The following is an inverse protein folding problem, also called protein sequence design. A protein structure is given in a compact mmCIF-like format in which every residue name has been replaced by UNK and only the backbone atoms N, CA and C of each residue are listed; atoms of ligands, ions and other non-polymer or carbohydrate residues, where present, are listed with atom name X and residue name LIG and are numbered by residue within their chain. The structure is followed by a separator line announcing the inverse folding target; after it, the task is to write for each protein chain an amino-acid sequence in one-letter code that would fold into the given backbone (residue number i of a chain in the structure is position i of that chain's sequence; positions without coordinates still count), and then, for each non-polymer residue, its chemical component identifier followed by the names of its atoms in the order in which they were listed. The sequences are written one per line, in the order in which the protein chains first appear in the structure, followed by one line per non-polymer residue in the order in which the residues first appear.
data_IF_690997736222
#
_entry.id   IF_690997736222
#
_cell.length_a   1.000
_cell.length_b   1.000
_cell.length_c   1.000
_cell.angle_alpha   90.00
_cell.angle_beta   90.00
_cell.angle_gamma   90.00
#
_symmetry.space_group_name_H-M   'P 1'
#
loop_
_entity.id
_entity.type
_entity.pdbx_description
1 polymer ?
#
# COMPACT_ATOMS: atom_id res chain seq x y z
N UNK A 1 -14.09 -19.12 18.25
CA UNK A 1 -14.05 -18.80 16.96
C UNK A 1 -13.77 -17.58 16.22
N UNK A 2 -13.56 -16.71 16.91
CA UNK A 2 -14.01 -15.08 16.11
C UNK A 2 -12.33 -14.60 15.91
N UNK A 3 -11.33 -15.22 16.29
CA UNK A 3 -9.84 -14.97 16.04
C UNK A 3 -9.65 -15.47 14.77
N UNK A 4 -10.03 -16.68 14.75
CA UNK A 4 -10.34 -17.33 13.46
C UNK A 4 -11.01 -17.16 12.43
N UNK A 5 -11.77 -16.55 12.24
CA UNK A 5 -13.02 -16.19 11.36
C UNK A 5 -12.86 -14.45 11.25
N UNK A 6 -12.49 -13.72 12.16
CA UNK A 6 -12.67 -12.30 11.90
C UNK A 6 -10.89 -11.77 11.59
N UNK A 7 -10.20 -12.37 12.16
CA UNK A 7 -8.34 -12.25 12.30
C UNK A 7 -7.18 -12.85 10.84
N UNK A 8 -7.57 -14.02 11.16
CA UNK A 8 -6.29 -15.14 10.94
C UNK A 8 -6.97 -15.23 9.53
N UNK A 9 -8.21 -15.65 8.93
CA UNK A 9 -8.67 -16.03 7.80
C UNK A 9 -9.04 -15.00 6.81
N UNK A 10 -9.56 -14.01 7.10
CA UNK A 10 -9.26 -12.03 6.28
C UNK A 10 -7.69 -12.36 6.28
N UNK A 11 -6.83 -12.39 6.76
CA UNK A 11 -5.46 -12.10 6.89
C UNK A 11 -4.87 -12.67 5.60
N UNK A 12 -5.15 -14.28 5.75
CA UNK A 12 -4.10 -15.43 4.96
C UNK A 12 -5.28 -15.04 3.76
N UNK A 13 -6.24 -14.62 3.61
CA UNK A 13 -6.93 -14.84 2.36
C UNK A 13 -6.29 -13.59 1.51
N UNK A 14 -6.39 -12.34 2.00
CA UNK A 14 -5.96 -11.15 1.32
C UNK A 14 -4.37 -11.39 1.00
N UNK A 15 -3.88 -11.42 2.00
CA UNK A 15 -2.13 -11.96 1.54
C UNK A 15 -1.54 -13.16 0.41
N UNK A 16 -2.67 -14.40 0.43
CA UNK A 16 -2.62 -15.19 -0.48
C UNK A 16 -2.69 -14.88 -2.01
N UNK A 17 -3.99 -13.92 -2.12
CA UNK A 17 -4.63 -12.97 -3.20
C UNK A 17 -3.64 -12.45 -3.87
N UNK A 18 -3.13 -11.65 -2.67
CA UNK A 18 -2.10 -10.45 -3.37
C UNK A 18 -0.34 -11.02 -3.28
N UNK A 19 -0.14 -12.25 -3.36
CA UNK A 19 0.92 -13.28 -3.76
C UNK A 19 0.44 -13.68 -5.08
N UNK A 20 -1.00 -14.21 -5.02
CA UNK A 20 -1.09 -14.94 -6.65
C UNK A 20 -1.20 -14.18 -7.28
N UNK A 21 -1.95 -12.81 -7.37
CA UNK A 21 -1.40 -11.78 -8.35
C UNK A 21 -0.03 -11.26 -8.32
N UNK A 22 0.72 -11.38 -7.54
CA UNK A 22 1.99 -11.18 -8.14
C UNK A 22 2.98 -12.12 -8.50
N UNK A 23 2.82 -13.13 -8.49
CA UNK A 23 3.46 -14.35 -9.01
C UNK A 23 2.61 -14.47 -10.63
N UNK A 24 1.29 -14.28 -10.78
CA UNK A 24 0.69 -13.68 -11.78
C UNK A 24 1.40 -13.15 -13.25
N UNK A 25 2.04 -12.11 -12.26
CA UNK A 25 2.61 -10.64 -13.17
C UNK A 25 4.59 -11.90 -13.21
N UNK A 26 4.72 -12.56 -12.81
CA UNK A 26 6.10 -13.04 -14.00
C UNK A 26 5.46 -14.33 -14.54
N UNK A 27 4.33 -14.97 -14.34
CA UNK A 27 4.02 -15.91 -15.21
C UNK A 27 3.50 -15.27 -16.88
N UNK A 28 2.61 -14.31 -16.68
CA UNK A 28 2.21 -13.63 -17.94
C UNK A 28 2.90 -13.41 -18.66
N UNK A 29 4.20 -12.73 -17.99
CA UNK A 29 5.53 -11.80 -18.73
C UNK A 29 6.65 -12.79 -18.97
N UNK A 30 6.76 -14.06 -18.17
CA UNK A 30 7.28 -15.37 -18.91
C UNK A 30 6.86 -15.92 -19.79
N UNK A 31 5.93 -16.28 -20.08
CA UNK A 31 5.19 -17.03 -21.31
C UNK A 31 4.77 -15.96 -22.36
N UNK A 32 4.54 -14.70 -22.27
CA UNK A 32 4.83 -13.76 -23.74
C UNK A 32 6.33 -13.75 -24.05
N UNK A 33 7.29 -13.75 -22.93
CA UNK A 33 8.69 -13.45 -23.74
C UNK A 33 9.45 -15.09 -24.49
N UNK A 34 8.24 -16.12 -23.99
CA UNK A 34 9.10 -17.39 -24.78
C UNK A 34 9.88 -17.95 -23.27
N UNK A 35 9.88 -17.47 -21.97
CA UNK A 35 10.28 -18.29 -20.49
C UNK A 35 10.16 -19.50 -20.48
N UNK A 36 10.58 -20.64 -19.83
CA UNK A 36 9.54 -22.06 -20.11
C UNK A 36 9.38 -21.63 -18.20
N UNK A 37 7.89 -21.69 -18.06
CA UNK A 37 7.45 -21.80 -16.74
C UNK A 37 7.21 -23.03 -16.42
N UNK A 38 8.07 -23.58 -15.66
CA UNK A 38 8.32 -25.26 -15.41
C UNK A 38 7.14 -25.68 -14.31
N UNK A 39 6.24 -24.65 -13.35
CA UNK A 39 5.48 -25.11 -12.22
C UNK A 39 5.12 -23.51 -11.54
N UNK A 40 3.59 -23.58 -11.61
CA UNK A 40 2.94 -22.35 -11.02
C UNK A 40 2.06 -22.48 -10.11
N UNK A 41 2.34 -22.38 -8.77
CA UNK A 41 1.29 -22.81 -7.67
C UNK A 41 1.16 -22.16 -6.59
N UNK A 42 -0.22 -22.42 -6.03
CA UNK A 42 -0.81 -21.72 -5.14
C UNK A 42 -0.44 -22.43 -3.63
N UNK A 43 0.20 -21.80 -2.52
CA UNK A 43 0.52 -22.48 -1.30
C UNK A 43 2.17 -22.86 -1.40
N UNK A 44 2.86 -23.44 -0.38
CA UNK A 44 4.19 -24.43 -0.79
C UNK A 44 3.91 -25.42 -0.22
N UNK A 45 5.01 -26.39 -0.93
CA UNK A 45 4.95 -27.72 -0.62
C UNK A 45 4.67 -28.49 0.81
N UNK A 46 4.18 -29.36 0.82
CA UNK A 46 4.31 -30.81 -0.01
C UNK A 46 2.54 -30.69 -0.87
N UNK A 47 3.15 -30.75 -2.16
CA UNK A 47 1.41 -31.11 -3.22
C UNK A 47 0.60 -31.60 -2.97
N UNK A 48 -0.45 -31.16 -3.11
CA UNK A 48 -1.80 -31.66 -2.54
C UNK A 48 -2.18 -32.49 -3.95
N UNK A 49 -2.54 -31.64 -4.95
CA UNK A 49 -3.03 -32.17 -6.48
C UNK A 49 -2.45 -30.98 -7.35
N UNK A 50 -2.13 -31.64 -8.52
CA UNK A 50 -1.55 -30.49 -9.87
C UNK A 50 -1.83 -31.49 -11.14
N UNK A 51 -1.32 -30.87 -11.98
CA UNK A 51 -1.63 -30.95 -13.11
C UNK A 51 -0.83 -30.50 -14.17
N UNK A 52 -0.93 -30.94 -15.30
CA UNK A 52 0.12 -30.39 -16.70
C UNK A 52 -0.18 -30.03 -17.40
N UNK A 53 -0.52 -28.44 -17.83
CA UNK A 53 -1.08 -28.28 -19.78
C UNK A 53 0.13 -27.85 -19.82
N UNK A 54 0.16 -27.34 -21.05
CA UNK A 54 1.24 -26.85 -22.18
C UNK A 54 2.76 -26.45 -21.65
N UNK A 55 2.90 -27.89 -20.49
CA UNK A 55 4.51 -27.79 -20.61
C UNK A 55 4.81 -27.26 -19.23
N UNK A 56 3.93 -26.88 -18.49
CA UNK A 56 3.45 -25.79 -17.26
C UNK A 56 2.70 -26.99 -15.95
N UNK A 57 3.36 -27.09 -15.00
CA UNK A 57 2.33 -28.11 -13.78
C UNK A 57 1.96 -26.66 -13.21
N UNK A 58 0.08 -27.01 -12.89
CA UNK A 58 -0.43 -25.82 -12.05
C UNK A 58 -0.56 -26.82 -11.17
N UNK A 59 -0.05 -26.53 -9.53
CA UNK A 59 -0.50 -27.15 -8.06
C UNK A 59 -1.05 -26.42 -7.15
N UNK A 60 -1.50 -27.38 -6.40
CA UNK A 60 -2.61 -26.96 -5.19
C UNK A 60 -1.76 -27.72 -4.04
N UNK A 61 -0.96 -26.68 -3.55
CA UNK A 61 -0.33 -26.91 -2.01
C UNK A 61 -0.75 -26.97 -0.38
N UNK A 62 0.17 -27.84 0.12
CA UNK A 62 -0.44 -27.75 1.40
C UNK A 62 -0.09 -26.26 3.02
N UNK A 63 0.93 -25.84 2.10
CA UNK A 63 0.70 -24.53 3.05
C UNK A 63 0.26 -23.77 2.51
N UNK A 64 -0.81 -22.47 2.63
CA UNK A 64 -1.82 -22.14 2.07
C UNK A 64 -0.92 -20.83 2.41
N UNK A 65 0.02 -20.43 2.32
CA UNK A 65 1.43 -18.93 2.57
C UNK A 65 1.82 -18.46 1.78
N UNK A 66 0.70 -18.46 0.56
CA UNK A 66 0.75 -17.11 -0.87
C UNK A 66 1.06 -18.48 -2.00
N UNK A 67 1.87 -18.09 -2.91
CA UNK A 67 2.02 -19.14 -4.42
C UNK A 67 3.73 -18.65 -4.49
N UNK A 68 3.64 -19.28 -5.76
CA UNK A 68 4.92 -19.06 -6.71
C UNK A 68 4.93 -19.86 -8.02
N UNK A 69 6.07 -18.78 -9.12
CA UNK A 69 6.06 -19.46 -10.46
C UNK A 69 7.38 -19.76 -10.49
N UNK A 70 7.52 -20.90 -10.29
CA UNK A 70 8.90 -21.37 -10.99
C UNK A 70 9.60 -21.05 -12.50
N UNK A 71 10.37 -20.79 -12.86
CA UNK A 71 10.98 -20.53 -14.59
C UNK A 71 12.08 -21.05 -14.54
N UNK A 72 12.29 -21.21 -15.52
CA UNK A 72 13.52 -22.11 -15.90
C UNK A 72 14.85 -21.89 -16.11
N UNK A 73 16.07 -21.86 -15.05
CA UNK A 73 17.55 -21.35 -15.59
C UNK A 73 17.49 -19.61 -15.03
N UNK A 74 16.96 -19.00 -13.93
CA UNK A 74 16.66 -17.73 -13.33
C UNK A 74 18.00 -17.23 -13.15
N UNK A 75 19.14 -17.88 -13.12
CA UNK A 75 20.83 -17.77 -13.29
C UNK A 75 21.54 -18.77 -13.69
N UNK A 76 20.95 -19.82 -14.79
CA UNK A 76 21.59 -21.13 -15.38
C UNK A 76 20.98 -20.62 -16.93
N UNK A 77 21.99 -19.95 -17.64
CA UNK A 77 21.68 -19.74 -19.42
C UNK A 77 22.29 -21.01 -20.25
N UNK A 78 21.99 -22.25 -19.75
CA UNK A 78 22.53 -23.18 -20.39
C UNK A 78 21.27 -23.90 -21.50
N UNK A 79 19.94 -23.71 -21.09
CA UNK A 79 19.15 -23.96 -22.02
C UNK A 79 18.39 -21.93 -22.69
N UNK A 80 18.53 -22.44 -23.90
CA UNK A 80 17.39 -21.17 -24.78
C UNK A 80 16.75 -20.72 -24.38
N UNK A 81 15.06 -21.73 -23.70
CA UNK A 81 13.95 -20.83 -22.87
C UNK A 81 14.73 -20.63 -21.27
N UNK A 82 15.88 -20.72 -20.78
CA UNK A 82 15.86 -20.15 -19.53
C UNK A 82 15.55 -18.45 -19.66
N UNK A 83 15.24 -18.35 -18.34
CA UNK A 83 15.44 -16.67 -17.65
C UNK A 83 16.72 -15.89 -18.19
N UNK A 84 17.62 -16.60 -17.98
CA UNK A 84 19.07 -16.04 -17.99
C UNK A 84 19.55 -16.07 -19.07
N UNK A 85 18.81 -17.07 -19.92
CA UNK A 85 19.33 -16.96 -21.52
C UNK A 85 18.84 -15.90 -22.45
N UNK A 86 17.88 -14.84 -21.81
CA UNK A 86 17.20 -13.86 -22.79
C UNK A 86 18.00 -12.16 -22.22
N UNK A 87 17.43 -11.81 -23.64
CA UNK A 87 17.96 -10.72 -23.07
C UNK A 87 17.74 -9.58 -22.03
N UNK A 88 18.51 -8.79 -21.81
CA UNK A 88 18.23 -8.38 -20.16
C UNK A 88 17.26 -7.67 -20.10
N UNK A 89 16.49 -7.16 -21.33
CA UNK A 89 15.29 -6.11 -21.22
C UNK A 89 13.92 -6.70 -20.85
N UNK A 90 14.26 -8.26 -21.36
CA UNK A 90 13.23 -9.32 -21.10
C UNK A 90 13.33 -9.40 -19.79
N UNK A 91 14.63 -9.74 -19.34
CA UNK A 91 14.63 -10.35 -17.91
C UNK A 91 14.01 -9.56 -16.68
N UNK A 92 14.39 -8.43 -17.09
CA UNK A 92 14.17 -7.00 -16.64
C UNK A 92 12.41 -6.16 -16.32
N UNK A 93 12.00 -7.07 -17.82
CA UNK A 93 10.32 -6.84 -17.65
C UNK A 93 9.52 -8.17 -16.80
N UNK A 94 10.59 -9.40 -16.71
CA UNK A 94 9.90 -10.53 -16.04
C UNK A 94 10.14 -10.52 -14.70
N UNK A 95 11.18 -10.10 -14.17
CA UNK A 95 11.62 -9.77 -13.19
C UNK A 95 11.00 -8.66 -12.32
N UNK A 96 10.24 -7.77 -13.17
CA UNK A 96 9.43 -6.10 -12.46
C UNK A 96 8.31 -6.73 -12.70
N UNK A 97 7.49 -7.68 -13.55
CA UNK A 97 6.09 -7.67 -13.59
C UNK A 97 5.42 -8.09 -12.43
N UNK A 98 5.88 -8.83 -11.37
CA UNK A 98 4.93 -9.47 -9.85
C UNK A 98 5.16 -8.04 -9.41
N UNK A 99 5.92 -7.45 -8.64
CA UNK A 99 5.98 -5.74 -8.25
C UNK A 99 4.95 -5.03 -9.34
N UNK A 100 4.83 -5.07 -10.77
CA UNK A 100 4.13 -4.25 -11.50
C UNK A 100 2.82 -4.14 -11.43
N UNK A 101 2.07 -5.97 -11.27
CA UNK A 101 0.93 -6.63 -11.17
C UNK A 101 0.20 -5.87 -9.68
N UNK A 102 0.99 -5.65 -8.76
CA UNK A 102 0.66 -5.26 -7.09
C UNK A 102 0.50 -3.92 -7.29
N UNK A 103 1.48 -3.13 -8.30
CA UNK A 103 1.49 -1.80 -8.49
C UNK A 103 0.05 -1.64 -8.83
N UNK A 104 -0.20 -2.19 -9.85
CA UNK A 104 -1.60 -1.42 -10.56
C UNK A 104 -3.06 -2.04 -9.74
N UNK A 105 -2.93 -2.98 -8.93
CA UNK A 105 -4.10 -3.69 -8.46
C UNK A 105 -4.74 -2.62 -7.82
N UNK A 106 -4.32 -1.88 -6.96
CA UNK A 106 -4.97 -0.94 -6.22
C UNK A 106 -6.09 -0.13 -6.54
N UNK A 107 -5.64 0.15 -7.91
CA UNK A 107 -6.49 1.23 -8.74
C UNK A 107 -8.34 -0.11 -9.04
N UNK A 108 -8.12 -1.19 -8.95
CA UNK A 108 -9.07 -2.35 -9.10
C UNK A 108 -9.96 -2.55 -7.83
N UNK A 109 -8.46 -2.32 -6.49
CA UNK A 109 -9.93 -3.05 -5.43
C UNK A 109 -10.12 -1.40 -4.71
N UNK A 110 -9.75 -0.18 -4.95
CA UNK A 110 -10.67 0.94 -4.53
C UNK A 110 -11.62 0.96 -5.59
N UNK A 111 -11.45 0.99 -6.56
CA UNK A 111 -12.87 0.97 -7.93
C UNK A 111 -14.01 -0.15 -7.10
N UNK A 112 -13.47 -0.95 -7.05
CA UNK A 112 -14.40 -2.21 -5.74
C UNK A 112 -15.28 -1.55 -5.14
N UNK A 113 -14.40 -1.47 -4.17
CA UNK A 113 -14.88 -0.65 -2.71
C UNK A 113 -15.59 0.97 -3.27
N UNK A 114 -15.75 1.62 -4.23
CA UNK A 114 -17.01 2.56 -4.70
C UNK A 114 -18.11 2.23 -4.99
N UNK A 115 -18.02 0.85 -5.97
CA UNK A 115 -18.92 -0.04 -6.25
C UNK A 115 -20.13 -0.44 -5.33
N UNK A 116 -19.50 -0.62 -4.15
CA UNK A 116 -20.43 -1.23 -3.07
C UNK A 116 -21.26 -0.36 -2.18
N UNK A 117 -22.39 0.09 -2.38
CA UNK A 117 -23.09 1.00 -1.64
C UNK A 117 -22.29 0.96 0.10
N UNK A 118 -22.03 2.10 0.43
CA UNK A 118 -21.58 2.26 1.49
C UNK A 118 -22.54 3.92 2.42
N UNK A 119 -22.37 3.59 3.51
CA UNK A 119 -22.64 4.94 4.02
C UNK A 119 -21.56 6.16 4.67
N UNK A 120 -21.60 7.46 4.04
CA UNK A 120 -20.46 7.98 3.84
C UNK A 120 -21.44 8.86 4.92
N UNK A 121 -20.82 9.62 6.00
CA UNK A 121 -21.42 11.19 6.43
C UNK A 121 -21.07 12.06 5.74
N UNK A 122 -21.80 12.86 5.57
CA UNK A 122 -22.17 13.93 5.02
C UNK A 122 -22.39 14.95 5.95
N UNK A 123 -22.47 16.56 5.89
CA UNK A 123 -22.67 17.26 6.53
C UNK A 123 -21.53 18.86 6.57
N UNK A 124 -22.20 19.69 7.34
CA UNK A 124 -20.66 21.17 6.96
C UNK A 124 -19.85 20.72 7.67
N UNK A 125 -19.14 21.50 7.81
CA UNK A 125 -17.51 21.39 8.48
C UNK A 125 -16.85 22.63 8.79
N UNK A 126 -17.33 22.69 10.53
CA UNK A 126 -16.90 24.11 11.08
C UNK A 126 -15.76 23.91 11.81
N UNK A 127 -14.94 25.28 11.52
CA UNK A 127 -13.93 25.15 12.70
C UNK A 127 -14.35 25.76 14.15
N UNK A 128 -13.93 24.37 15.42
CA UNK A 128 -14.68 24.63 16.62
C UNK A 128 -13.43 25.56 17.19
N UNK A 129 -12.02 25.61 16.80
CA UNK A 129 -11.12 26.30 17.62
C UNK A 129 -9.85 26.37 16.11
N UNK A 130 -9.21 27.52 16.51
CA UNK A 130 -7.77 28.38 15.94
C UNK A 130 -6.75 28.14 16.66
N UNK A 131 -5.57 27.51 16.80
CA UNK A 131 -4.75 27.18 17.95
C UNK A 131 -4.32 28.77 17.71
N UNK A 132 -3.92 29.17 19.07
CA UNK A 132 -2.78 30.61 18.60
C UNK A 132 -1.77 30.35 18.55
N UNK A 133 -1.13 31.35 17.16
CA UNK A 133 0.07 31.06 16.38
C UNK A 133 0.33 29.68 15.61
N UNK A 134 -0.39 29.29 15.51
CA UNK A 134 -0.80 28.60 14.32
C UNK A 134 -1.00 29.27 12.55
N UNK A 135 -0.74 28.59 11.68
CA UNK A 135 -0.53 28.94 10.37
C UNK A 135 -1.62 29.44 10.07
N UNK A 136 -2.89 28.53 10.86
CA UNK A 136 -4.51 29.39 9.93
C UNK A 136 -5.09 30.25 11.22
N UNK A 137 -4.28 30.71 12.12
CA UNK A 137 -4.55 32.03 13.10
C UNK A 137 -3.71 33.25 12.23
N UNK A 138 -2.99 33.02 11.65
CA UNK A 138 -1.74 33.58 10.78
C UNK A 138 -2.38 34.41 9.55
N UNK A 139 -3.01 33.10 8.82
CA UNK A 139 -4.12 33.18 7.47
C UNK A 139 -4.86 34.19 7.60
N UNK A 140 -5.85 34.06 9.17
CA UNK A 140 -7.07 34.62 9.05
C UNK A 140 -8.62 34.25 9.40
N UNK A 141 -7.77 32.40 9.09
CA UNK A 141 -9.35 31.44 9.86
C UNK A 141 -9.44 31.78 11.26
N UNK A 142 -10.56 31.64 11.18
CA UNK A 142 -11.50 32.39 12.98
C UNK A 142 -12.09 30.52 13.26
N UNK A 143 -12.72 30.65 14.83
CA UNK A 143 -13.30 29.93 15.48
C UNK A 143 -14.52 30.61 14.78
N UNK A 144 -15.23 29.42 14.51
CA UNK A 144 -16.84 29.50 13.91
C UNK A 144 -17.18 29.67 12.46
N UNK A 145 -16.16 29.94 11.73
CA UNK A 145 -15.82 29.31 10.51
C UNK A 145 -16.55 28.17 9.60
N UNK A 146 -17.05 28.16 8.57
CA UNK A 146 -17.76 26.71 7.57
C UNK A 146 -16.96 27.08 6.67
N UNK A 147 -16.23 25.62 6.30
CA UNK A 147 -15.47 25.35 5.38
C UNK A 147 -16.15 25.06 4.34
N UNK A 148 -16.28 24.91 3.14
CA UNK A 148 -16.99 24.70 1.77
C UNK A 148 -16.28 24.13 0.99
N UNK A 149 -15.14 24.66 0.58
CA UNK A 149 -14.22 23.86 -0.30
C UNK A 149 -12.52 23.84 0.40
N UNK A 150 -11.55 23.25 -0.24
CA UNK A 150 -10.40 23.09 -0.27
C UNK A 150 -9.68 22.90 -1.35
N UNK A 151 -8.83 23.76 -1.85
CA UNK A 151 -8.19 23.92 -2.99
C UNK A 151 -8.78 23.53 -4.61
N UNK A 152 -10.22 24.09 -4.14
CA UNK A 152 -11.29 24.07 -5.18
C UNK A 152 -12.30 22.91 -5.01
N UNK A 153 -11.90 21.74 -4.59
CA UNK A 153 -12.22 20.76 -4.19
C UNK A 153 -13.35 20.77 -3.14
N UNK A 154 -15.09 20.68 -3.50
CA UNK A 154 -15.91 20.17 -2.50
C UNK A 154 -15.52 19.59 -0.80
N UNK A 155 -15.71 20.31 0.64
CA UNK A 155 -15.71 19.91 1.70
C UNK A 155 -17.20 19.32 2.11
N UNK A 156 -17.05 17.96 2.30
CA UNK A 156 -18.65 17.41 2.86
C UNK A 156 -18.58 16.74 4.37
N UNK A 157 -17.41 16.47 4.74
CA UNK A 157 -17.21 16.08 6.11
C UNK A 157 -15.93 16.58 6.18
N UNK A 158 -15.52 16.09 7.97
CA UNK A 158 -14.79 16.07 8.55
C UNK A 158 -13.17 15.08 8.33
N UNK A 159 -13.55 14.47 7.24
CA UNK A 159 -12.47 13.34 7.17
C UNK A 159 -11.49 13.94 6.39
N UNK A 160 -12.61 14.78 5.00
CA UNK A 160 -12.18 15.06 3.60
C UNK A 160 -11.06 16.72 4.30
N UNK A 161 -11.61 16.81 5.28
CA UNK A 161 -10.86 18.39 5.88
C UNK A 161 -9.12 17.59 6.26
N UNK A 162 -9.31 16.61 6.87
CA UNK A 162 -8.25 16.14 7.66
C UNK A 162 -7.16 14.95 6.73
N UNK A 163 -8.04 14.34 5.36
CA UNK A 163 -7.12 14.49 4.50
C UNK A 163 -6.49 14.99 3.39
N UNK A 164 -7.22 16.30 3.45
CA UNK A 164 -6.63 17.42 2.79
C UNK A 164 -5.32 18.00 3.10
N UNK A 165 -5.28 18.10 4.48
CA UNK A 165 -4.33 18.79 4.95
C UNK A 165 -3.24 17.75 4.90
N UNK A 166 -3.59 16.29 5.26
CA UNK A 166 -2.26 15.25 5.23
C UNK A 166 -1.80 14.97 3.84
N UNK A 167 -2.72 15.53 2.79
CA UNK A 167 -2.22 15.36 1.25
C UNK A 167 -1.21 16.87 0.99
N UNK A 168 -1.13 17.47 1.75
CA UNK A 168 -0.94 19.08 1.19
C UNK A 168 -0.11 19.58 2.53
N UNK A 169 0.78 18.62 2.89
CA UNK A 169 1.84 18.70 4.27
C UNK A 169 3.41 19.45 3.33
N UNK A 170 3.27 21.07 4.14
CA UNK A 170 4.42 22.00 3.23
C UNK A 170 3.86 22.35 2.88
N UNK A 171 2.52 22.25 2.12
CA UNK A 171 2.43 23.64 1.15
C UNK A 171 0.91 24.79 1.54
N UNK A 172 0.96 25.27 0.62
CA UNK A 172 -0.17 26.31 1.11
C UNK A 172 -1.54 25.88 0.53
N UNK A 173 -2.13 25.44 0.91
CA UNK A 173 -4.24 25.19 1.28
C UNK A 173 -4.76 25.92 1.13
N UNK A 174 -5.84 26.03 -0.02
CA UNK A 174 -6.16 27.31 -0.34
C UNK A 174 -7.94 26.94 0.82
N UNK A 175 -8.25 27.70 1.38
CA UNK A 175 -9.50 27.45 2.58
C UNK A 175 -10.61 28.32 1.67
N UNK A 176 -11.78 27.93 1.18
CA UNK A 176 -12.61 28.75 0.79
C UNK A 176 -14.00 28.32 1.71
N UNK A 177 -14.07 29.37 2.91
CA UNK A 177 -14.64 29.68 4.36
C UNK A 177 -15.55 30.50 3.94
N UNK A 178 -16.96 30.21 5.46
CA UNK A 178 -17.68 31.45 5.18
C UNK A 178 -17.73 31.80 7.15
N UNK A 179 -17.32 33.11 7.12
CA UNK A 179 -17.22 33.35 8.28
C UNK A 179 -18.52 33.67 9.24
N UNK A 180 -18.49 34.10 10.61
CA UNK A 180 -19.58 33.97 10.91
C UNK A 180 -20.36 35.18 10.67
N UNK A 181 -19.64 35.98 10.54
CA UNK A 181 -20.60 37.31 9.97
C UNK A 181 -21.18 37.24 8.66
N UNK A 182 -20.95 36.16 7.93
CA UNK A 182 -21.33 35.65 6.81
C UNK A 182 -20.61 35.78 5.42
N UNK A 183 -19.72 36.71 5.81
CA UNK A 183 -18.66 36.81 4.71
C UNK A 183 -18.06 35.31 3.96
N UNK A 184 -17.81 35.46 2.72
CA UNK A 184 -17.65 33.89 1.83
C UNK A 184 -16.03 34.67 1.25
N UNK A 185 -14.65 33.95 1.62
CA UNK A 185 -13.48 33.76 1.53
C UNK A 185 -12.75 32.65 1.25
N UNK A 186 -11.39 33.00 0.04
CA UNK A 186 -10.52 31.87 0.11
C UNK A 186 -9.39 32.73 0.79
N UNK A 187 -9.04 31.66 1.52
CA UNK A 187 -7.96 32.13 2.35
C UNK A 187 -6.65 30.71 2.30
N UNK A 188 -5.47 31.35 2.18
CA UNK A 188 -4.46 30.48 1.55
C UNK A 188 -3.58 30.37 3.40
N UNK A 189 -3.38 28.63 3.68
CA UNK A 189 -3.14 28.62 4.80
C UNK A 189 -1.69 27.83 4.68
N UNK A 190 -0.90 27.92 4.92
CA UNK A 190 0.75 27.32 4.90
C UNK A 190 0.76 26.25 6.04
N UNK A 191 0.56 24.82 5.78
CA UNK A 191 0.59 23.66 6.16
C UNK A 191 2.17 23.16 6.73
N UNK A 192 2.16 23.11 7.99
CA UNK A 192 3.60 22.25 8.47
C UNK A 192 3.31 20.90 8.27
N UNK A 193 4.70 20.54 8.19
CA UNK A 193 5.42 19.49 8.17
C UNK A 193 5.59 18.69 9.76
N UNK A 194 6.08 19.57 10.27
CA UNK A 194 6.37 18.94 12.13
C UNK A 194 5.14 19.71 12.41
N UNK A 195 4.29 19.99 12.92
CA UNK A 195 3.27 20.62 14.07
C UNK A 195 3.61 20.06 15.31
N UNK A 196 3.37 21.16 16.25
CA UNK A 196 3.23 20.53 17.71
C UNK A 196 2.66 19.52 18.40
N UNK A 197 3.26 18.39 19.13
CA UNK A 197 2.24 17.93 19.54
C UNK A 197 0.85 18.16 20.21
N UNK A 198 -0.19 17.01 19.71
CA UNK A 198 -1.33 17.67 19.84
C UNK A 198 -2.20 18.59 19.05
N UNK A 199 -1.30 19.50 17.77
CA UNK A 199 -1.73 20.21 16.92
C UNK A 199 -1.67 19.15 15.35
N UNK A 200 -2.98 19.88 14.73
CA UNK A 200 -2.81 19.52 13.06
C UNK A 200 -1.99 20.69 12.38
N UNK A 201 -1.51 19.99 11.27
CA UNK A 201 -0.67 20.46 10.22
C UNK A 201 -1.38 22.45 10.11
N UNK A 202 -1.86 22.68 9.87
CA UNK A 202 -2.83 24.04 10.04
C UNK A 202 -2.98 24.64 11.07
N UNK A 203 -3.19 24.00 12.33
CA UNK A 203 -3.83 24.17 13.61
C UNK A 203 -5.26 24.60 14.02
N UNK A 204 -5.82 24.05 13.26
CA UNK A 204 -7.48 24.15 13.20
C UNK A 204 -7.74 22.99 13.88
N UNK A 205 -9.14 22.75 14.75
CA UNK A 205 -9.93 21.76 15.51
C UNK A 205 -11.25 22.25 14.61
N UNK A 206 -11.48 21.19 14.52
CA UNK A 206 -13.37 21.00 13.55
C UNK A 206 -14.15 19.97 13.88
N UNK A 207 -15.47 20.21 13.68
CA UNK A 207 -16.37 19.54 13.81
C UNK A 207 -17.52 19.33 12.54
N UNK A 208 -18.59 18.00 12.41
CA UNK A 208 -19.25 18.17 11.89
C UNK A 208 -20.44 19.22 12.50
N UNK A 209 -20.93 19.91 11.53
CA UNK A 209 -22.55 20.24 11.57
C UNK A 209 -23.49 19.65 10.98
N UNK A 210 -24.85 19.37 11.49
CA UNK A 210 -25.66 18.69 10.56
C UNK A 210 -25.25 17.57 9.70
N UNK A 211 -24.67 16.34 10.50
CA UNK A 211 -23.90 15.60 9.83
C UNK A 211 -25.15 14.34 9.60
N UNK A 212 -25.54 14.08 8.53
CA UNK A 212 -26.57 12.70 8.33
C UNK A 212 -25.65 11.62 7.14
N UNK A 213 -26.48 10.46 7.58
CA UNK A 213 -25.49 9.10 6.41
C UNK A 213 -26.42 9.18 5.32
N UNK A 214 -25.57 8.64 4.31
CA UNK A 214 -25.67 9.00 2.83
C UNK A 214 -24.86 8.21 2.42
N UNK A 215 -26.04 6.63 1.65
CA UNK A 215 -25.32 5.66 1.00
C UNK A 215 -25.00 5.69 0.00
N UNK A 216 -24.06 5.93 -0.85
CA UNK A 216 -23.33 6.11 -1.78
C UNK A 216 -22.55 5.48 -2.56
N UNK A 217 -22.59 4.58 -3.75
CA UNK A 217 -22.47 3.70 -4.82
C UNK A 217 -22.35 4.31 -6.42
N UNK A 218 -21.28 3.55 -6.83
CA UNK A 218 -21.01 4.23 -8.15
C UNK A 218 -20.84 3.02 -9.39
N UNK A 219 -21.40 3.82 -10.39
CA UNK A 219 -21.16 2.30 -11.77
C UNK A 219 -19.79 2.13 -11.81
N UNK A 220 -19.67 1.66 -12.67
CA UNK A 220 -17.96 0.74 -12.64
C UNK A 220 -17.02 1.66 -13.52
N UNK A 221 -17.75 2.68 -14.52
CA UNK A 221 -16.66 3.81 -15.38
C UNK A 221 -16.39 4.46 -14.27
N UNK A 222 -17.49 4.82 -13.46
CA UNK A 222 -17.10 5.95 -12.53
C UNK A 222 -16.13 5.84 -11.46
N UNK A 223 -16.32 4.31 -11.03
CA UNK A 223 -15.73 4.14 -10.04
C UNK A 223 -14.29 3.71 -9.86
N UNK A 224 -13.85 3.33 -11.22
CA UNK A 224 -12.85 2.90 -12.14
C UNK A 224 -11.91 4.73 -11.83
N UNK A 225 -12.21 5.11 -12.36
CA UNK A 225 -12.15 6.90 -11.90
C UNK A 225 -11.53 7.26 -10.53
N UNK A 226 -12.59 7.32 -9.90
CA UNK A 226 -12.06 7.44 -8.47
C UNK A 226 -11.34 6.49 -7.44
N UNK A 227 -11.04 5.07 -7.99
CA UNK A 227 -9.86 4.60 -7.80
C UNK A 227 -8.95 4.76 -8.45
N UNK A 228 -8.51 5.40 -9.12
CA UNK A 228 -6.96 5.58 -9.74
C UNK A 228 -7.09 6.80 -8.73
N UNK A 229 -8.09 8.09 -9.05
CA UNK A 229 -7.31 8.95 -7.72
C UNK A 229 -7.81 8.68 -6.49
N UNK A 230 -8.11 7.83 -5.51
CA UNK A 230 -7.50 7.06 -4.40
C UNK A 230 -6.27 6.62 -4.58
N UNK A 231 -6.13 6.23 -5.07
CA UNK A 231 -4.73 5.60 -5.46
C UNK A 231 -3.44 6.50 -5.77
N UNK A 232 -3.94 7.52 -6.01
CA UNK A 232 -3.25 8.80 -6.73
C UNK A 232 -2.71 9.41 -5.14
N UNK A 233 -3.59 9.41 -4.46
CA UNK A 233 -3.81 9.63 -3.09
C UNK A 233 -2.82 9.17 -2.00
N UNK A 234 -3.29 8.13 -2.10
CA UNK A 234 -2.71 6.93 -1.20
C UNK A 234 -1.03 7.12 -1.52
N UNK A 235 -0.43 7.15 -3.02
CA UNK A 235 1.01 7.27 -3.12
C UNK A 235 1.12 8.67 -2.75
N UNK A 236 0.81 9.79 -2.84
CA UNK A 236 1.37 10.81 -1.91
C UNK A 236 0.79 10.91 -0.95
N UNK A 237 0.14 10.48 0.35
CA UNK A 237 0.86 10.28 1.52
C UNK A 237 1.56 9.50 1.85
N UNK A 238 2.00 8.30 1.39
CA UNK A 238 3.36 7.58 1.73
C UNK A 238 4.57 8.38 1.55
N UNK A 239 4.49 9.51 0.21
CA UNK A 239 5.57 10.64 0.13
C UNK A 239 5.88 11.18 0.76
N UNK A 240 4.44 11.29 1.48
CA UNK A 240 4.09 12.34 2.70
C UNK A 240 5.08 11.69 4.15
N UNK A 241 4.72 10.59 4.22
CA UNK A 241 4.99 10.23 5.05
C UNK A 241 6.87 9.63 5.02
N UNK A 242 6.92 9.19 4.05
CA UNK A 242 8.50 9.30 3.75
C UNK A 242 9.47 10.11 3.87
N UNK A 243 8.76 11.16 3.40
CA UNK A 243 9.49 12.90 3.83
C UNK A 243 9.49 13.18 5.21
N UNK A 244 8.48 12.78 6.22
CA UNK A 244 8.39 13.18 7.51
C UNK A 244 9.24 12.47 8.30
N UNK A 245 9.60 11.39 7.59
CA UNK A 245 11.02 10.54 8.21
C UNK A 245 12.35 11.52 8.04
N UNK A 246 12.58 11.96 7.15
CA UNK A 246 13.52 12.80 6.91
C UNK A 246 13.61 14.04 7.73
N UNK A 247 12.15 14.83 7.95
CA UNK A 247 12.41 15.97 8.56
C UNK A 247 12.27 15.52 10.05
N UNK A 248 12.33 14.61 10.54
CA UNK A 248 12.40 14.59 11.72
C UNK A 248 10.77 15.13 12.53
N UNK A 249 9.54 14.82 11.98
CA UNK A 249 8.06 14.58 12.13
C UNK A 249 7.49 13.47 12.86
N UNK A 250 7.83 12.17 12.34
CA UNK A 250 7.69 10.97 12.62
C UNK A 250 8.59 9.78 12.55
N UNK A 251 8.92 8.54 13.02
CA UNK A 251 9.62 7.57 12.86
C UNK A 251 8.81 6.61 12.08
N UNK A 252 9.67 5.64 11.27
CA UNK A 252 8.91 4.53 10.66
C UNK A 252 8.09 4.28 11.72
N UNK A 253 7.24 3.59 11.60
CA UNK A 253 6.37 2.53 12.00
C UNK A 253 6.15 1.47 11.67
N UNK A 254 6.96 0.34 11.44
CA UNK A 254 6.66 -1.15 11.16
C UNK A 254 5.66 -2.18 11.86
N UNK A 255 4.63 -2.72 10.85
CA UNK A 255 4.24 -3.81 11.84
C UNK A 255 4.81 -5.17 10.76
N UNK A 256 5.09 -5.97 11.71
CA UNK A 256 5.20 -7.51 11.23
C UNK A 256 3.98 -8.26 10.85
N UNK A 257 3.99 -9.24 10.80
CA UNK A 257 2.69 -10.38 10.25
C UNK A 257 2.09 -10.52 11.15
N UNK A 258 2.38 -10.23 12.27
CA UNK A 258 1.13 -10.34 13.52
C UNK A 258 0.26 -9.26 14.11
N UNK A 259 0.96 -7.93 13.81
CA UNK A 259 0.64 -6.82 13.33
C UNK A 259 -0.35 -6.91 13.03
N UNK A 260 -0.03 -6.57 11.11
CA UNK A 260 -0.73 -6.57 10.29
C UNK A 260 -2.14 -7.47 10.40
N UNK A 261 -2.14 -8.73 10.78
CA UNK A 261 -3.14 -9.96 11.29
C UNK A 261 -4.17 -8.84 12.50
N UNK A 262 -3.12 -8.51 13.37
CA UNK A 262 -4.22 -7.80 14.48
C UNK A 262 -4.95 -6.72 13.75
N UNK A 263 -4.68 -5.87 12.67
CA UNK A 263 -5.20 -4.18 12.15
C UNK A 263 -5.94 -4.89 11.25
N UNK A 264 -6.42 -5.90 10.53
CA UNK A 264 -7.08 -6.85 9.64
C UNK A 264 -8.31 -7.16 10.68
N UNK A 265 -8.16 -7.64 12.05
CA UNK A 265 -9.01 -8.36 12.57
C UNK A 265 -10.02 -7.00 13.06
N UNK A 266 -9.31 -5.78 13.15
CA UNK A 266 -9.54 -4.90 14.13
C UNK A 266 -10.94 -4.03 13.10
N UNK A 267 -9.95 -4.08 11.78
CA UNK A 267 -10.62 -3.27 10.61
C UNK A 267 -11.93 -4.12 10.46
N UNK A 268 -12.19 -5.86 10.65
CA UNK A 268 -13.21 -6.13 10.21
C UNK A 268 -14.82 -5.62 10.80
N UNK A 269 -13.85 -6.17 12.45
CA UNK A 269 -14.72 -5.59 13.50
C UNK A 269 -15.29 -4.33 13.50
N UNK A 270 -14.64 -2.88 13.07
CA UNK A 270 -15.42 -1.85 13.27
C UNK A 270 -15.52 -1.19 12.04
N UNK A 271 -15.31 -1.66 10.83
CA UNK A 271 -15.64 -1.39 9.54
C UNK A 271 -16.10 -2.42 8.66
N UNK A 272 -16.21 -3.75 9.12
CA UNK A 272 -16.66 -4.58 8.22
C UNK A 272 -15.93 -5.26 6.88
N UNK A 273 -16.32 -5.74 5.95
CA UNK A 273 -15.58 -7.01 5.28
C UNK A 273 -15.66 -6.12 3.87
N UNK A 274 -15.85 -4.76 3.56
CA UNK A 274 -15.07 -4.02 2.36
C UNK A 274 -14.13 -3.47 2.96
N UNK A 275 -13.96 -2.98 3.96
CA UNK A 275 -12.53 -2.36 4.56
C UNK A 275 -11.77 -3.39 4.53
N UNK A 276 -11.66 -4.26 4.13
CA UNK A 276 -10.68 -5.36 3.67
C UNK A 276 -10.00 -5.01 2.32
N UNK A 277 -10.70 -4.56 1.33
CA UNK A 277 -10.22 -4.23 0.14
C UNK A 277 -9.67 -2.83 0.21
N UNK A 278 -9.70 -2.28 1.24
CA UNK A 278 -8.90 -0.84 0.86
C UNK A 278 -7.98 -1.27 1.84
N UNK A 279 -7.73 -2.29 2.87
CA UNK A 279 -6.61 -2.36 3.43
C UNK A 279 -5.66 -3.44 2.38
N UNK A 280 -6.21 -4.45 1.56
CA UNK A 280 -5.58 -5.36 0.28
C UNK A 280 -4.65 -4.11 -0.37
N UNK A 281 -5.23 -2.83 -0.92
CA UNK A 281 -5.09 -2.20 -1.73
C UNK A 281 -4.01 -1.65 -1.56
N UNK A 282 -3.88 -1.35 0.00
CA UNK A 282 -2.90 -0.46 0.72
C UNK A 282 -1.53 -1.55 0.75
N UNK A 283 -1.80 -3.11 1.28
CA UNK A 283 -0.83 -3.95 1.35
C UNK A 283 -0.40 -4.39 0.05
N UNK A 284 -1.13 -4.12 -1.49
CA UNK A 284 -0.36 -4.50 -2.85
C UNK A 284 0.56 -3.65 -2.99
N UNK A 285 -0.01 -2.47 -2.61
CA UNK A 285 0.69 -0.87 -2.98
C UNK A 285 2.62 -0.89 -2.26
N UNK A 286 2.15 -1.49 -0.81
CA UNK A 286 3.45 -1.87 0.05
C UNK A 286 4.27 -3.08 -0.38
N UNK A 287 3.53 -4.38 -1.08
CA UNK A 287 3.87 -5.58 -1.42
C UNK A 287 4.68 -4.93 -2.86
N UNK A 288 4.46 -4.16 -3.58
CA UNK A 288 4.98 -4.14 -4.80
C UNK A 288 6.14 -2.67 -4.34
N UNK A 289 6.14 -2.05 -3.75
CA UNK A 289 7.27 -1.23 -3.30
C UNK A 289 8.67 -1.70 -2.61
N UNK A 290 8.27 -2.48 -1.54
CA UNK A 290 8.86 -3.86 -1.13
C UNK A 290 9.72 -4.41 -2.02
N UNK A 291 9.26 -5.25 -2.99
CA UNK A 291 9.20 -6.17 -3.79
C UNK A 291 10.68 -5.55 -4.92
N UNK A 292 10.36 -4.21 -5.14
CA UNK A 292 10.70 -3.10 -6.04
C UNK A 292 12.32 -2.83 -5.57
N UNK A 293 12.50 -2.72 -4.40
CA UNK A 293 13.59 -2.40 -3.33
C UNK A 293 14.90 -3.84 -3.34
N UNK A 294 16.27 -2.77 -3.66
CA UNK A 294 17.09 -3.50 -4.11
C UNK A 294 17.64 -4.90 -2.73
N UNK A 295 16.71 -5.16 -2.50
CA UNK A 295 16.77 -6.53 -1.20
C UNK A 295 17.20 -7.85 -1.86
N UNK A 296 17.91 -8.08 -1.26
CA UNK A 296 18.54 -9.34 -1.63
C UNK A 296 17.20 -10.56 -1.73
N UNK A 297 17.01 -11.75 -1.88
CA UNK A 297 15.61 -12.41 -1.95
C UNK A 297 14.31 -11.72 -2.60
N UNK A 298 14.62 -10.48 -2.77
CA UNK A 298 13.15 -9.89 -3.38
C UNK A 298 13.42 -9.49 -4.87
N UNK A 299 12.55 -9.52 -5.88
CA UNK A 299 12.41 -9.45 -7.44
C UNK A 299 13.36 -7.61 -7.41
N UNK A 300 13.70 -7.64 -6.46
CA UNK A 300 14.82 -5.66 -7.12
C UNK A 300 15.97 -5.77 -6.79
N UNK A 301 16.47 -7.20 -5.62
CA UNK A 301 17.70 -7.72 -5.70
C UNK A 301 18.27 -8.41 -7.09
N UNK A 302 17.38 -9.02 -7.70
CA UNK A 302 17.61 -9.42 -8.83
C UNK A 302 17.51 -8.95 -10.46
N UNK A 303 16.88 -7.89 -10.29
CA UNK A 303 16.96 -6.65 -10.81
C UNK A 303 18.27 -5.72 -11.09
N UNK A 304 18.37 -5.59 -9.45
CA UNK A 304 20.21 -5.15 -9.46
C UNK A 304 21.24 -5.99 -10.01
N UNK A 305 20.95 -7.27 -9.91
CA UNK A 305 22.21 -7.75 -10.79
C UNK A 305 22.36 -8.03 -12.01
N UNK A 306 20.85 -7.74 -12.90
CA UNK A 306 20.51 -7.45 -14.30
C UNK A 306 21.44 -6.27 -14.31
N UNK A 307 21.01 -4.80 -13.85
CA UNK A 307 21.71 -3.91 -14.11
C UNK A 307 23.01 -3.89 -13.79
N UNK A 308 23.83 -4.42 -13.00
CA UNK A 308 25.09 -4.74 -12.83
C UNK A 308 25.84 -5.31 -13.76
N UNK A 309 25.13 -5.80 -14.57
CA UNK A 309 25.32 -7.09 -16.08
C UNK A 309 25.73 -5.70 -16.73
N UNK A 310 24.69 -4.89 -17.09
CA UNK A 310 24.76 -3.85 -17.87
C UNK A 310 25.62 -2.65 -17.98
N UNK A 311 25.94 -2.85 -16.80
CA UNK A 311 26.54 -1.62 -15.90
C UNK A 311 28.35 -1.81 -16.75
N UNK A 312 28.46 -3.65 -16.58
CA UNK A 312 29.84 -3.89 -16.41
C UNK A 312 30.06 -4.51 -17.72
N UNK A 313 29.34 -4.00 -18.80
CA UNK A 313 29.58 -4.49 -20.21
C UNK A 313 29.05 -5.62 -20.59
N UNK A 314 27.93 -6.55 -19.59
CA UNK A 314 27.60 -7.66 -20.61
C UNK A 314 27.95 -8.88 -19.33
N UNK A 315 28.99 -8.35 -18.34
CA UNK A 315 30.13 -9.82 -17.92
C UNK A 315 28.97 -9.91 -16.39
N UNK A 316 28.49 -11.02 -16.43
CA UNK A 316 27.46 -11.75 -15.38
C UNK A 316 28.74 -11.75 -14.24
N UNK A 317 27.67 -11.69 -13.21
CA UNK A 317 28.15 -12.01 -11.82
C UNK A 317 28.19 -13.74 -11.71
N UNK A 318 29.15 -14.60 -10.98
CA UNK A 318 28.39 -15.65 -11.09
C UNK A 318 27.96 -16.02 -10.17
N UNK A 319 26.27 -17.06 -10.72
CA UNK A 319 25.57 -17.79 -9.98
C UNK A 319 26.16 -17.77 -8.52
N UNK A 320 27.01 -18.55 -7.84
CA UNK A 320 27.22 -18.98 -6.80
C UNK A 320 27.39 -17.78 -5.59
N UNK A 321 27.70 -16.36 -6.38
CA UNK A 321 28.10 -15.44 -5.70
C UNK A 321 26.66 -14.54 -5.17
N UNK A 322 26.10 -14.78 -6.34
CA UNK A 322 24.12 -14.51 -6.75
C UNK A 322 23.63 -14.95 -5.61
N UNK A 323 23.63 -16.47 -5.80
CA UNK A 323 23.09 -17.16 -4.78
C UNK A 323 23.76 -16.71 -3.33
N UNK A 324 24.66 -16.63 -2.71
CA UNK A 324 25.21 -16.62 -1.41
C UNK A 324 24.24 -14.77 -0.90
N UNK A 325 24.59 -14.03 -1.80
CA UNK A 325 23.91 -12.81 -1.14
C UNK A 325 22.74 -12.91 -1.24
N UNK A 326 21.98 -13.97 -1.84
CA UNK A 326 20.54 -14.09 -1.50
C UNK A 326 20.52 -14.50 -0.44
N UNK A 327 21.17 -15.82 -0.22
CA UNK A 327 20.99 -16.53 1.12
C UNK A 327 21.58 -15.49 2.19
N UNK A 328 22.05 -14.70 2.05
CA UNK A 328 22.66 -14.33 3.36
C UNK A 328 21.47 -13.26 3.74
N UNK A 329 20.90 -12.44 2.57
CA UNK A 329 19.85 -11.67 2.30
C UNK A 329 18.67 -12.59 3.24
N UNK A 330 18.08 -13.41 2.91
CA UNK A 330 17.16 -14.01 3.57
C UNK A 330 17.57 -14.47 4.97
N UNK A 331 18.34 -14.61 5.13
CA UNK A 331 18.66 -14.99 6.44
C UNK A 331 18.39 -13.48 7.38
N UNK A 332 18.81 -12.51 7.10
CA UNK A 332 18.71 -10.97 7.39
C UNK A 332 17.34 -10.60 7.78
N UNK A 333 16.28 -10.81 6.43
CA UNK A 333 14.98 -10.58 6.24
C UNK A 333 14.40 -11.56 7.37
N UNK A 334 14.84 -12.74 7.96
CA UNK A 334 14.15 -13.53 8.91
C UNK A 334 14.42 -13.16 9.89
N UNK A 335 15.47 -12.87 10.49
CA UNK A 335 15.89 -12.05 11.46
C UNK A 335 15.43 -10.89 11.78
N UNK A 336 15.13 -10.25 10.89
CA UNK A 336 14.16 -8.81 10.88
C UNK A 336 12.90 -9.10 11.61
N UNK A 337 12.27 -10.11 10.53
CA UNK A 337 10.65 -10.72 10.45
C UNK A 337 10.26 -11.08 12.03
N UNK A 338 11.19 -11.58 12.63
CA UNK A 338 11.16 -12.50 13.83
C UNK A 338 11.38 -11.14 14.84
N UNK A 339 12.45 -10.30 14.83
CA UNK A 339 12.46 -8.88 16.30
C UNK A 339 11.17 -8.22 15.46
N UNK A 340 10.63 -8.10 14.62
CA UNK A 340 9.35 -7.37 14.81
C UNK A 340 8.21 -7.69 14.92
N UNK A 341 8.26 -9.38 14.56
CA UNK A 341 6.77 -9.99 15.46
C UNK A 341 7.02 -10.18 16.62
N UNK A 342 8.58 -10.13 17.08
CA UNK A 342 8.65 -9.78 19.06
C UNK A 342 8.06 -8.69 19.31
N UNK A 343 8.16 -7.51 18.65
CA UNK A 343 7.53 -5.90 19.22
C UNK A 343 6.36 -6.19 18.59
N UNK A 344 5.82 -6.70 18.06
CA UNK A 344 4.26 -6.52 17.31
C UNK A 344 3.42 -7.56 18.82
N UNK A 345 4.34 -8.39 19.24
CA UNK A 345 3.42 -9.28 20.60
C UNK A 345 3.71 -8.48 21.52
N UNK A 346 5.10 -7.47 21.82
CA UNK A 346 4.91 -7.41 23.21
C UNK A 346 3.79 -5.93 23.39
N UNK A 347 3.57 -5.15 21.83
CA UNK A 347 2.57 -4.20 21.65
C UNK A 347 0.93 -4.91 22.22
N UNK A 348 0.69 -5.83 21.60
CA UNK A 348 -0.56 -6.42 21.72
C UNK A 348 -0.78 -7.01 23.48
N UNK A 349 0.21 -7.37 23.54
CA UNK A 349 0.35 -8.15 25.41
C UNK A 349 0.04 -6.63 26.04
N UNK A 350 0.84 -5.06 25.82
CA UNK A 350 0.49 -3.74 26.26
C UNK A 350 -1.06 -2.98 26.26
N UNK A 351 -2.06 -4.05 25.17
CA UNK A 351 -3.23 -3.29 24.95
C UNK A 351 -3.10 -2.43 23.66
N UNK A 352 -2.08 -2.35 23.47
CA UNK A 352 -1.61 -0.98 21.90
C UNK A 352 -2.21 -1.91 20.76
N UNK A 353 -2.93 -0.61 19.78
CA UNK A 353 -3.51 -1.22 18.78
C UNK A 353 -2.53 -0.34 17.48
N UNK A 354 -2.51 -1.14 16.77
CA UNK A 354 -2.04 -0.27 14.88
C UNK A 354 -2.85 1.12 14.57
N UNK A 355 -4.06 0.52 15.02
CA UNK A 355 -5.06 1.70 14.21
C UNK A 355 -5.11 2.99 15.48
N UNK A 356 -4.58 2.86 16.27
CA UNK A 356 -4.49 3.68 17.25
C UNK A 356 -3.63 4.97 17.29
#
# INVERSE_FOLDING_TARGET
MDLIFQTILPFVGVLVVLIVIHELGHYITAKLTGVKVLEAGIGFPPRLWGFTWRGTIYSLNWLPLGGFVRLLGEEDPSDPQSLAAKPRWVRLIVLAAGSGMNFVLPIFLFALVFMIPRDVNVGLTQITNVVPGAPAQEAGLRDGDVIFQINGDEVRNVSEVSRANRLNLGETIDFYVKHSDGVLETIPVQSRWTPPEGQGPTGIQIASLYAFSKSESFPPWTAIGKGASEYRDTIILFRNEVTSWFKGSSGPQFAGPVGIAQATGEIVDQSGWVALLELAALLSFNLAIINILPLPMLDGGRIVFVLLEIVRGGRRIAPEKEGLVHLVGLALIITLAVAITVLDVQRIIGGVSLLR
#
